data_IF_247405971810
#
_entry.id   IF_247405971810
#
_cell.length_a   1.000
_cell.length_b   1.000
_cell.length_c   1.000
_cell.angle_alpha   90.00
_cell.angle_beta   90.00
_cell.angle_gamma   90.00
#
_symmetry.space_group_name_H-M   'P 1'
#
loop_
_entity.id
_entity.type
_entity.pdbx_description
1 polymer ?
#
# COMPACT_ATOMS: atom_id res chain seq x y z
N UNK A 1 -8.02 -4.33 5.51
CA UNK A 1 -6.95 -4.82 4.52
C UNK A 1 -7.75 -5.40 3.43
N UNK A 2 -8.66 -5.82 2.70
CA UNK A 2 -9.75 -6.52 2.03
C UNK A 2 -9.61 -5.23 0.79
N UNK A 3 -10.27 -3.87 1.50
CA UNK A 3 -10.62 -2.96 0.51
C UNK A 3 -9.03 -2.30 0.10
N UNK A 4 -8.01 -2.62 0.37
CA UNK A 4 -6.82 -1.85 0.46
C UNK A 4 -6.48 -2.77 -0.86
N UNK A 5 -6.06 -3.97 -0.58
CA UNK A 5 -5.99 -5.43 -1.76
C UNK A 5 -6.56 -4.86 -2.78
N UNK A 6 -7.97 -4.49 -3.20
CA UNK A 6 -9.09 -4.07 -4.19
C UNK A 6 -8.37 -2.65 -4.79
N UNK A 7 -8.26 -2.17 -4.15
CA UNK A 7 -7.80 -0.84 -4.61
C UNK A 7 -6.54 -1.00 -5.06
N UNK A 8 -5.58 -1.63 -4.47
CA UNK A 8 -4.16 -2.02 -5.26
C UNK A 8 -4.14 -2.80 -6.37
N UNK A 9 -5.43 -3.60 -6.58
CA UNK A 9 -5.59 -4.08 -8.08
C UNK A 9 -5.70 -3.30 -8.61
N UNK A 10 -7.14 -2.48 -8.69
CA UNK A 10 -7.64 -1.63 -9.51
C UNK A 10 -6.63 -0.26 -10.03
N UNK A 11 -5.98 0.64 -9.20
CA UNK A 11 -4.65 1.33 -9.07
C UNK A 11 -3.66 0.27 -10.06
N UNK A 12 -3.10 -0.50 -9.95
CA UNK A 12 -1.98 -1.40 -10.95
C UNK A 12 -2.33 -1.71 -12.49
N UNK A 13 -3.80 -1.57 -12.24
CA UNK A 13 -4.37 -2.07 -13.87
C UNK A 13 -4.55 -1.01 -14.28
N UNK A 14 -4.93 0.07 -13.77
CA UNK A 14 -4.72 1.40 -14.40
C UNK A 14 -3.54 2.16 -14.68
N UNK A 15 -2.49 2.05 -13.90
CA UNK A 15 -1.40 2.36 -14.22
C UNK A 15 -0.27 1.44 -15.35
N UNK A 16 -0.68 0.28 -15.47
CA UNK A 16 -0.44 -0.83 -16.36
C UNK A 16 -1.07 -0.52 -17.67
N UNK A 17 -2.20 -0.11 -17.65
CA UNK A 17 -2.96 0.51 -19.30
C UNK A 17 -2.43 1.74 -19.56
N UNK A 18 -2.14 2.65 -18.31
CA UNK A 18 -1.61 4.06 -18.86
C UNK A 18 0.24 4.20 -19.31
N UNK A 19 0.89 2.73 -18.84
CA UNK A 19 1.44 2.61 -19.52
C UNK A 19 2.12 1.65 -20.93
N UNK A 20 1.10 0.85 -20.83
CA UNK A 20 0.75 0.09 -22.82
C UNK A 20 0.10 1.66 -23.22
N UNK A 21 -0.13 2.80 -23.28
CA UNK A 21 -0.83 3.59 -23.84
C UNK A 21 0.32 4.45 -24.13
N UNK A 22 1.09 4.81 -23.29
CA UNK A 22 2.14 5.59 -22.72
C UNK A 22 3.39 5.31 -24.35
N UNK A 23 3.23 3.80 -24.19
CA UNK A 23 4.53 3.06 -25.21
C UNK A 23 3.92 3.05 -26.66
N UNK A 24 2.41 3.01 -26.83
CA UNK A 24 1.92 2.72 -27.86
C UNK A 24 1.72 4.24 -28.65
N UNK A 25 1.83 5.54 -27.99
CA UNK A 25 2.26 6.67 -28.76
C UNK A 25 3.73 7.26 -28.96
N UNK A 26 3.82 6.51 -28.26
CA UNK A 26 5.58 6.70 -28.11
C UNK A 26 6.62 6.45 -29.32
N UNK A 27 5.92 5.57 -30.37
CA UNK A 27 6.93 5.79 -31.88
C UNK A 27 6.21 6.72 -32.47
N UNK A 28 4.96 7.46 -32.15
CA UNK A 28 4.44 8.60 -32.87
C UNK A 28 5.28 10.29 -32.83
N UNK A 29 5.75 9.60 -31.28
CA UNK A 29 6.47 11.57 -30.59
C UNK A 29 7.58 11.46 -31.80
N UNK A 30 7.97 12.21 -32.64
CA UNK A 30 9.30 12.10 -33.19
C UNK A 30 9.77 12.86 -32.67
N UNK A 31 10.15 14.07 -31.26
CA UNK A 31 11.37 14.56 -30.85
C UNK A 31 12.76 14.44 -31.50
N UNK A 32 13.12 15.04 -31.83
CA UNK A 32 14.65 15.18 -32.49
C UNK A 32 15.68 15.07 -30.83
N UNK A 33 14.78 14.78 -29.27
CA UNK A 33 15.81 15.01 -28.75
C UNK A 33 17.12 14.19 -28.70
N UNK A 34 18.09 14.89 -27.49
CA UNK A 34 19.49 14.48 -27.76
C UNK A 34 19.44 13.14 -26.84
N UNK A 35 18.94 13.35 -26.10
CA UNK A 35 18.78 12.18 -24.96
C UNK A 35 17.27 10.98 -25.45
N UNK A 36 17.68 9.62 -25.14
CA UNK A 36 16.84 8.60 -24.65
C UNK A 36 15.18 9.20 -24.06
N UNK A 37 15.35 9.95 -22.59
CA UNK A 37 14.38 10.02 -21.86
C UNK A 37 13.25 10.94 -22.60
N UNK A 38 14.17 11.78 -23.51
CA UNK A 38 12.74 13.04 -23.80
C UNK A 38 11.54 12.79 -24.13
N UNK A 39 11.95 11.71 -25.59
CA UNK A 39 11.07 10.74 -26.57
C UNK A 39 9.82 10.18 -25.12
N UNK A 40 10.72 9.34 -24.42
CA UNK A 40 9.47 9.04 -23.36
C UNK A 40 8.54 10.06 -22.30
N UNK A 41 9.44 10.88 -22.09
CA UNK A 41 8.84 11.62 -21.20
C UNK A 41 8.12 12.80 -21.82
N UNK A 42 8.36 13.25 -22.64
CA UNK A 42 7.17 13.49 -24.13
C UNK A 42 5.88 12.80 -24.33
N UNK A 43 6.11 10.97 -24.75
CA UNK A 43 5.21 10.24 -24.69
C UNK A 43 4.01 10.13 -23.65
N UNK A 44 4.48 10.48 -22.46
CA UNK A 44 4.02 10.37 -21.10
C UNK A 44 3.13 11.52 -20.97
N UNK A 45 3.90 13.19 -20.55
CA UNK A 45 3.32 13.99 -20.73
C UNK A 45 2.22 14.53 -22.00
N UNK A 46 2.20 13.76 -22.87
CA UNK A 46 0.89 14.31 -24.11
C UNK A 46 0.03 13.10 -23.53
N UNK A 47 0.30 11.76 -22.94
CA UNK A 47 -0.98 11.02 -22.41
C UNK A 47 -1.38 11.73 -21.60
N UNK A 48 -0.99 12.25 -20.67
CA UNK A 48 -1.06 13.28 -19.52
C UNK A 48 -2.46 14.23 -19.76
N UNK A 49 -2.07 14.64 -20.82
CA UNK A 49 -2.79 16.08 -21.35
C UNK A 49 -4.25 15.25 -22.17
N UNK A 50 -3.91 14.19 -22.83
CA UNK A 50 -4.98 13.29 -23.21
C UNK A 50 -5.92 13.12 -22.33
N UNK A 51 -5.44 12.41 -21.35
CA UNK A 51 -6.66 11.61 -19.98
C UNK A 51 -5.85 11.81 -18.76
N UNK A 52 -5.83 13.29 -18.74
CA UNK A 52 -5.33 13.67 -16.98
C UNK A 52 -6.05 12.87 -16.17
N UNK A 53 -7.45 12.61 -15.90
CA UNK A 53 -7.95 11.94 -15.03
C UNK A 53 -7.54 10.82 -14.64
N UNK A 54 -6.91 9.75 -15.65
CA UNK A 54 -6.71 8.87 -15.14
C UNK A 54 -5.53 8.73 -14.53
N UNK A 55 -4.27 9.44 -14.35
CA UNK A 55 -3.39 9.73 -13.85
C UNK A 55 -3.67 10.04 -12.42
N UNK A 56 -4.84 10.86 -12.08
CA UNK A 56 -5.07 10.97 -10.38
C UNK A 56 -6.04 9.79 -10.07
N UNK A 57 -6.58 9.02 -10.49
CA UNK A 57 -7.48 8.14 -10.27
C UNK A 57 -6.61 6.54 -9.93
N UNK A 58 -5.85 6.57 -10.85
CA UNK A 58 -3.96 5.78 -10.46
C UNK A 58 -3.74 5.91 -9.36
N UNK A 59 -2.95 7.80 -9.28
CA UNK A 59 -1.79 7.89 -8.21
C UNK A 59 -3.16 7.90 -6.49
N UNK A 60 -3.83 8.67 -6.75
CA UNK A 60 -4.74 8.70 -5.77
C UNK A 60 -5.56 7.45 -5.11
N UNK A 61 -5.77 6.41 -6.56
CA UNK A 61 -6.10 4.98 -5.81
C UNK A 61 -5.10 4.34 -5.13
N UNK A 62 -4.00 4.22 -5.82
CA UNK A 62 -2.91 3.74 -5.25
C UNK A 62 -2.08 4.19 -3.52
N UNK A 63 -2.07 5.41 -3.27
CA UNK A 63 -2.02 5.96 -2.29
C UNK A 63 -2.92 5.44 -1.04
N UNK A 64 -4.43 6.11 -1.58
CA UNK A 64 -5.30 5.07 -0.37
C UNK A 64 -4.96 3.57 -0.54
N UNK A 65 -4.83 2.80 -0.86
CA UNK A 65 -4.88 1.47 -0.87
C UNK A 65 -3.73 1.17 -0.40
N UNK A 66 -2.32 2.11 -0.09
CA UNK A 66 -1.61 1.53 0.59
C UNK A 66 -1.57 1.95 2.07
N UNK A 67 -2.66 2.92 2.37
CA UNK A 67 -3.01 3.32 3.82
C UNK A 67 -3.71 2.27 4.31
N UNK A 68 -4.40 2.23 3.02
CA UNK A 68 -5.96 0.55 4.09
C UNK A 68 -4.55 -0.53 4.23
N UNK A 69 -4.11 -0.73 3.60
CA UNK A 69 -2.87 -1.94 3.56
C UNK A 69 -1.58 -1.70 5.27
N UNK A 70 -1.43 -0.63 5.36
CA UNK A 70 -0.81 -0.05 6.34
C UNK A 70 -1.96 -0.18 7.27
N UNK A 71 -3.06 0.42 7.59
CA UNK A 71 -3.75 0.15 8.99
C UNK A 71 -4.06 -1.00 8.98
N UNK A 72 -4.35 -2.55 8.04
CA UNK A 72 -4.70 -3.65 8.07
C UNK A 72 -3.64 -4.46 8.63
N UNK A 73 -1.92 -3.97 8.73
CA UNK A 73 -1.01 -5.10 9.19
C UNK A 73 -1.16 -4.60 10.66
N UNK A 74 -1.13 -3.13 10.56
CA UNK A 74 -0.85 -2.73 11.94
C UNK A 74 -2.11 -3.00 12.94
N UNK A 75 -3.30 -3.38 12.44
CA UNK A 75 -4.76 -3.75 13.17
C UNK A 75 -4.08 -5.35 13.65
N UNK A 76 -3.54 -6.39 13.03
CA UNK A 76 -3.06 -7.56 13.28
C UNK A 76 -1.82 -7.33 14.10
N UNK A 77 -0.61 -6.74 14.29
CA UNK A 77 -0.05 -6.66 14.99
C UNK A 77 -0.29 -6.03 16.52
N UNK A 78 -1.15 -5.35 16.44
CA UNK A 78 -2.39 -4.43 17.44
C UNK A 78 -2.85 -5.57 18.24
N UNK A 79 -3.31 -6.50 17.32
CA UNK A 79 -4.10 -7.95 17.97
C UNK A 79 -3.66 -8.67 19.05
N UNK A 80 -2.40 -8.94 18.03
CA UNK A 80 -1.37 -10.29 18.54
C UNK A 80 -0.86 -9.29 19.93
N UNK A 81 -0.22 -8.42 19.74
CA UNK A 81 0.25 -7.97 20.53
C UNK A 81 -0.88 -7.60 21.84
N UNK A 82 -1.77 -7.09 21.77
CA UNK A 82 -2.81 -7.57 23.26
C UNK A 82 -2.71 -8.45 23.62
N UNK A 83 -3.21 -9.86 22.69
CA UNK A 83 -3.02 -11.24 23.23
C UNK A 83 -1.86 -11.45 23.90
N UNK A 84 -0.97 -10.86 23.74
CA UNK A 84 0.26 -11.82 24.15
C UNK A 84 0.60 -10.97 25.29
N UNK A 85 0.25 -9.67 25.63
CA UNK A 85 0.38 -8.77 27.05
C UNK A 85 -0.48 -9.10 27.87
N UNK A 86 -1.90 -9.67 26.97
CA UNK A 86 -3.10 -10.10 28.26
C UNK A 86 -2.49 -11.51 28.82
N UNK A 87 -1.92 -12.38 28.28
CA UNK A 87 -1.14 -13.72 28.72
C UNK A 87 -0.41 -13.35 29.59
N UNK A 88 0.70 -12.63 29.16
CA UNK A 88 1.79 -12.25 30.21
C UNK A 88 0.96 -11.79 31.27
N UNK A 89 0.03 -10.73 31.71
CA UNK A 89 -0.32 -10.05 33.00
C UNK A 89 -1.23 -11.39 33.65
N UNK A 90 -1.85 -12.17 32.75
CA UNK A 90 -2.73 -13.43 33.84
C UNK A 90 -1.55 -14.23 34.43
N UNK A 91 -0.38 -14.62 33.71
CA UNK A 91 0.37 -15.58 34.12
C UNK A 91 1.29 -15.34 35.30
N UNK A 92 1.63 -13.55 34.96
CA UNK A 92 1.77 -13.13 36.93
C UNK A 92 1.42 -13.03 37.77
N UNK A 93 -0.35 -12.58 37.30
CA UNK A 93 -0.93 -12.30 38.75
C UNK A 93 -1.29 -14.30 39.23
N UNK A 94 -1.41 -14.56 38.67
CA UNK A 94 -1.29 -16.35 38.76
C UNK A 94 -0.46 -16.90 39.20
N UNK A 95 1.01 -16.44 39.53
CA UNK A 95 2.32 -17.05 39.80
C UNK A 95 2.16 -15.89 41.50
N UNK A 96 1.40 -14.93 41.61
CA UNK A 96 1.44 -13.94 42.31
C UNK A 96 0.37 -14.48 43.47
N UNK A 97 -0.63 -15.30 43.30
CA UNK A 97 -1.89 -15.57 44.11
C UNK A 97 -0.90 -16.98 44.60
N UNK A 98 -0.07 -17.69 43.63
CA UNK A 98 0.15 -19.42 44.27
C UNK A 98 1.20 -18.83 44.97
N UNK A 99 1.97 -18.07 45.19
CA UNK A 99 3.38 -17.15 46.02
C UNK A 99 2.63 -17.13 47.49
N UNK A 100 1.30 -16.54 47.59
CA UNK A 100 0.90 -15.96 48.72
C UNK A 100 0.43 -17.26 49.37
N UNK A 101 -0.23 -18.51 48.65
CA UNK A 101 -0.98 -19.28 49.01
C UNK A 101 0.15 -20.59 50.13
N UNK A 102 1.54 -20.42 49.65
CA UNK A 102 2.58 -20.95 50.14
C UNK A 102 3.21 -20.29 51.30
N UNK A 103 3.04 -19.34 51.41
CA UNK A 103 3.21 -18.48 52.73
C UNK A 103 2.20 -18.34 53.94
N UNK A 104 0.97 -18.93 53.69
CA UNK A 104 -0.11 -19.51 54.75
C UNK A 104 -0.37 -20.22 55.12
N UNK A 105 0.75 -21.69 54.50
CA UNK A 105 0.88 -23.36 55.25
C UNK A 105 2.26 -22.83 55.75
#
# INVERSE_FOLDING_TARGET
MLIGLVLMIISLYIIVWLFINTLSIYPDITQMGEYFDDTFSAAVAELFRRKPHAFFVAGISLIVSLQFLSLGFLSLQSKRYFEELFHLNTNILKKQDNSESYIEN
#
